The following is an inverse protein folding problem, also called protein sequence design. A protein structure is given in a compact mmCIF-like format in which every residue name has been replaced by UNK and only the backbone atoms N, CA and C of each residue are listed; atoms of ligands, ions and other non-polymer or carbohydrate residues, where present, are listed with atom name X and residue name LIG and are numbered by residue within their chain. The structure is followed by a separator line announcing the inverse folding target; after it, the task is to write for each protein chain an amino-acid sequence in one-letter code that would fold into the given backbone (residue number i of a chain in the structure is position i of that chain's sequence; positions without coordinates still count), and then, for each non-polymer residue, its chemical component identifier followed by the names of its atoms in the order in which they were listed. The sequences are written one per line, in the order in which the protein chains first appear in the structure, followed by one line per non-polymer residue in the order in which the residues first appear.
data_IF_514831891865
#
_entry.id   IF_514831891865
#
_cell.length_a   1.000
_cell.length_b   1.000
_cell.length_c   1.000
_cell.angle_alpha   90.00
_cell.angle_beta   90.00
_cell.angle_gamma   90.00
#
_symmetry.space_group_name_H-M   'P 1'
#
loop_
_entity.id
_entity.type
_entity.pdbx_description
1 polymer ?
#
# COMPACT_ATOMS: atom_id res chain seq x y z
N UNK A 1 0.28 14.95 13.26
CA UNK A 1 0.95 16.10 12.59
C UNK A 1 -0.12 17.02 11.94
N UNK A 2 -1.05 16.06 10.66
CA UNK A 2 -2.21 16.35 9.76
C UNK A 2 -2.76 17.06 10.92
N UNK A 3 -3.75 16.42 11.70
CA UNK A 3 -4.29 17.04 12.64
C UNK A 3 -4.15 18.35 13.72
N UNK A 4 -2.76 18.98 13.89
CA UNK A 4 -2.52 20.02 13.94
C UNK A 4 -2.57 20.78 13.24
N UNK A 5 -2.18 20.74 11.85
CA UNK A 5 -2.39 21.72 10.86
C UNK A 5 -3.51 21.84 10.40
N UNK A 6 -4.47 20.87 9.96
CA UNK A 6 -5.97 20.87 9.80
C UNK A 6 -6.81 21.76 11.03
N UNK A 7 -6.44 21.59 12.26
CA UNK A 7 -6.88 22.64 13.85
C UNK A 7 -6.42 23.93 13.67
N UNK A 8 -5.24 24.19 12.62
CA UNK A 8 -4.47 25.38 12.51
C UNK A 8 -5.36 26.57 10.83
N UNK A 9 -5.40 25.31 10.45
CA UNK A 9 -6.24 25.86 8.99
C UNK A 9 -8.13 26.18 9.25
N UNK A 10 -8.26 25.57 9.45
CA UNK A 10 -9.63 25.59 10.26
C UNK A 10 -10.36 26.84 11.18
N UNK A 11 -9.31 26.87 12.13
CA UNK A 11 -9.06 27.96 12.70
C UNK A 11 -8.32 29.68 12.12
N UNK A 12 -8.51 29.25 11.03
CA UNK A 12 -7.41 30.52 10.45
C UNK A 12 -6.31 30.79 11.16
N UNK A 13 -5.73 30.01 12.15
CA UNK A 13 -5.02 30.40 13.14
C UNK A 13 -3.41 30.56 12.43
N UNK A 14 -2.35 31.49 13.27
CA UNK A 14 -1.10 31.60 12.65
C UNK A 14 -0.56 31.20 14.09
N UNK A 15 1.29 30.91 13.92
CA UNK A 15 1.94 30.00 14.71
C UNK A 15 3.25 30.92 14.23
N UNK A 16 3.68 31.61 15.34
CA UNK A 16 5.03 31.83 15.61
C UNK A 16 5.86 31.02 16.46
N UNK A 17 7.43 30.77 16.14
CA UNK A 17 8.03 29.76 16.66
C UNK A 17 9.25 30.39 16.35
N UNK A 18 9.84 30.73 17.93
CA UNK A 18 10.89 31.50 18.65
C UNK A 18 11.67 30.12 19.47
N UNK A 19 12.84 30.35 18.77
CA UNK A 19 13.85 29.49 19.69
C UNK A 19 15.42 29.89 18.93
N UNK A 20 16.30 30.76 20.33
CA UNK A 20 17.34 31.39 20.26
C UNK A 20 17.64 32.50 19.23
N UNK A 21 18.18 32.13 17.87
CA UNK A 21 17.85 32.87 16.52
C UNK A 21 17.54 32.43 15.79
N UNK A 22 16.26 31.69 15.72
CA UNK A 22 15.55 31.48 15.17
C UNK A 22 14.07 32.10 15.25
N UNK A 23 13.30 32.84 14.17
CA UNK A 23 11.82 33.24 14.63
C UNK A 23 11.37 32.86 12.87
N UNK A 24 10.53 31.92 13.16
CA UNK A 24 9.23 31.20 12.13
C UNK A 24 7.95 31.43 12.74
N UNK A 25 7.48 32.45 11.32
CA UNK A 25 5.65 32.80 11.00
C UNK A 25 5.61 32.24 10.04
N UNK A 26 4.18 30.89 10.26
CA UNK A 26 3.86 29.65 10.11
C UNK A 26 2.53 30.96 9.78
N UNK A 27 2.06 31.88 8.87
CA UNK A 27 1.08 32.35 8.60
C UNK A 27 -0.08 31.49 7.86
N UNK A 28 -1.36 31.87 7.00
CA UNK A 28 -2.53 31.36 7.04
C UNK A 28 -2.20 30.60 5.77
N UNK A 29 -1.05 31.34 4.82
CA UNK A 29 -0.83 30.59 3.25
C UNK A 29 -0.21 29.15 4.00
N UNK A 30 0.76 29.31 4.88
CA UNK A 30 2.23 28.74 5.60
C UNK A 30 1.87 27.47 5.95
N UNK A 31 0.47 27.80 7.13
CA UNK A 31 -0.63 26.52 7.93
C UNK A 31 -1.41 25.88 6.66
N UNK A 32 -1.52 26.28 5.72
CA UNK A 32 -2.79 26.07 4.55
C UNK A 32 -1.88 25.07 3.80
N UNK A 33 -0.80 25.52 3.43
CA UNK A 33 0.41 24.63 2.59
C UNK A 33 0.62 23.49 3.40
N UNK A 34 1.20 23.49 4.66
CA UNK A 34 1.25 22.53 5.72
C UNK A 34 0.38 21.10 5.51
N UNK A 35 -1.15 21.76 5.98
CA UNK A 35 -2.25 20.93 5.92
C UNK A 35 -2.36 20.32 4.36
N UNK A 36 -2.12 20.72 3.25
CA UNK A 36 -2.28 20.26 2.12
C UNK A 36 -1.27 18.98 2.11
N UNK A 37 0.15 19.43 2.50
CA UNK A 37 1.32 18.28 2.53
C UNK A 37 1.46 17.36 3.52
N UNK A 38 0.70 17.25 4.96
CA UNK A 38 0.41 16.64 5.37
C UNK A 38 -1.08 15.15 5.15
N UNK A 39 -2.09 16.13 4.48
CA UNK A 39 -2.85 15.73 3.74
C UNK A 39 -2.95 15.03 2.39
N UNK A 40 -1.95 15.41 1.68
CA UNK A 40 -1.79 14.55 0.54
C UNK A 40 -1.13 13.11 -0.08
N UNK A 41 -1.32 12.29 0.63
CA UNK A 41 -1.68 10.65 0.88
C UNK A 41 -2.64 10.03 0.78
N UNK A 42 -3.45 10.50 -0.46
CA UNK A 42 -4.30 9.33 -1.01
C UNK A 42 -4.04 7.56 -0.86
N UNK A 43 -4.77 6.94 -0.74
CA UNK A 43 -4.44 5.38 -0.12
C UNK A 43 -6.38 4.74 -1.20
N UNK A 44 -5.94 4.33 -2.18
CA UNK A 44 -6.98 3.36 -2.78
C UNK A 44 -6.94 2.22 -2.61
N UNK A 45 -7.93 1.55 -1.91
CA UNK A 45 -7.50 -0.39 -1.62
C UNK A 45 -8.73 -0.88 -2.57
N UNK A 46 -8.37 -1.55 -3.36
CA UNK A 46 -9.51 -2.35 -4.16
C UNK A 46 -9.07 -4.05 -4.12
N UNK A 47 -10.25 -4.99 -3.55
CA UNK A 47 -9.99 -6.32 -3.70
C UNK A 47 -10.40 -6.42 -4.76
N UNK A 48 -9.77 -7.61 -5.31
CA UNK A 48 -9.79 -8.03 -7.20
C UNK A 48 -9.48 -9.62 -7.05
N UNK A 49 -9.67 -10.44 -8.33
CA UNK A 49 -9.17 -11.61 -8.22
C UNK A 49 -8.11 -11.18 -9.17
N UNK A 50 -7.02 -12.34 -9.54
CA UNK A 50 -6.02 -12.46 -10.67
C UNK A 50 -5.93 -13.84 -10.64
N UNK A 51 -6.06 -14.10 -12.20
CA UNK A 51 -5.29 -14.86 -12.86
C UNK A 51 -4.32 -15.30 -13.31
N UNK A 52 -3.38 -16.14 -13.17
CA UNK A 52 -2.48 -16.19 -13.58
C UNK A 52 -1.34 -17.60 -13.06
N UNK A 53 0.02 -17.82 -13.40
CA UNK A 53 0.92 -19.17 -12.86
C UNK A 53 1.52 -18.47 -11.66
N UNK A 54 1.31 -19.48 -10.44
CA UNK A 54 2.16 -19.26 -9.44
C UNK A 54 3.90 -19.60 -9.86
N UNK A 55 4.46 -18.44 -9.70
CA UNK A 55 6.24 -18.93 -10.27
C UNK A 55 6.78 -19.12 -8.77
N UNK A 56 6.80 -18.27 -7.58
CA UNK A 56 7.36 -18.34 -5.83
C UNK A 56 6.30 -17.86 -5.21
N UNK A 57 6.72 -18.86 -4.09
CA UNK A 57 5.72 -18.74 -3.45
C UNK A 57 6.98 -18.99 -1.92
N UNK A 58 7.07 -17.70 -0.98
CA UNK A 58 7.83 -18.48 0.16
C UNK A 58 7.20 -18.30 1.70
N UNK A 59 6.53 -19.16 2.45
CA UNK A 59 5.82 -19.08 3.11
C UNK A 59 6.30 -18.37 4.16
N UNK A 60 7.55 -19.09 5.09
CA UNK A 60 8.20 -17.83 6.12
C UNK A 60 8.47 -15.91 5.92
N UNK A 61 8.72 -16.27 4.84
CA UNK A 61 8.04 -14.67 4.54
C UNK A 61 6.91 -14.11 4.16
N UNK A 62 5.93 -15.25 3.84
CA UNK A 62 4.93 -14.47 3.41
C UNK A 62 4.86 -13.14 2.01
N UNK A 63 5.86 -14.31 1.55
CA UNK A 63 5.98 -13.71 0.22
C UNK A 63 5.29 -14.85 -1.47
N UNK A 64 4.80 -13.72 -2.22
CA UNK A 64 4.31 -14.32 -3.42
C UNK A 64 5.28 -14.14 -4.96
N UNK A 65 5.03 -14.88 -5.75
CA UNK A 65 4.93 -14.26 -7.18
C UNK A 65 4.22 -15.01 -7.91
N UNK A 66 3.43 -13.91 -8.98
CA UNK A 66 2.47 -14.43 -9.87
C UNK A 66 2.59 -14.02 -11.18
N UNK A 67 3.11 -14.86 -12.36
CA UNK A 67 3.22 -14.60 -13.62
C UNK A 67 1.28 -14.26 -14.35
N UNK A 68 1.60 -12.93 -14.76
CA UNK A 68 0.07 -12.74 -15.25
C UNK A 68 0.33 -13.52 -16.64
N UNK A 69 -0.84 -13.32 -17.73
CA UNK A 69 -0.84 -13.27 -18.84
C UNK A 69 0.09 -13.09 -20.26
N UNK A 70 0.18 -11.65 -19.50
CA UNK A 70 1.03 -10.95 -20.12
C UNK A 70 2.80 -10.68 -19.86
N UNK A 71 3.11 -11.69 -18.79
CA UNK A 71 4.35 -12.22 -18.58
C UNK A 71 4.84 -11.31 -17.52
N UNK A 72 4.09 -10.56 -17.22
CA UNK A 72 4.29 -9.47 -15.65
C UNK A 72 4.45 -9.95 -14.57
N UNK A 73 5.68 -10.18 -13.79
CA UNK A 73 5.73 -10.50 -12.49
C UNK A 73 5.05 -9.54 -11.68
N UNK A 74 3.60 -9.95 -11.07
CA UNK A 74 2.84 -9.72 -9.49
C UNK A 74 3.37 -10.00 -8.34
N UNK A 75 4.02 -9.21 -7.91
CA UNK A 75 4.30 -9.95 -6.36
C UNK A 75 4.44 -9.23 -5.19
N UNK A 76 3.73 -9.53 -3.96
CA UNK A 76 3.66 -8.86 -3.10
C UNK A 76 3.62 -9.42 -1.48
N UNK A 77 3.27 -9.39 -0.63
CA UNK A 77 2.91 -9.96 0.91
C UNK A 77 1.93 -10.97 0.78
N UNK A 78 1.76 -12.08 1.36
CA UNK A 78 0.91 -13.26 1.60
C UNK A 78 0.15 -13.11 2.99
N UNK A 79 -0.98 -13.30 3.26
CA UNK A 79 -1.87 -13.54 4.24
C UNK A 79 -1.68 -14.94 5.43
N UNK A 80 -1.65 -15.14 6.43
CA UNK A 80 -1.29 -16.31 7.30
C UNK A 80 -2.76 -17.16 6.27
N UNK A 81 -3.72 -16.76 6.13
CA UNK A 81 -4.85 -18.39 5.71
C UNK A 81 -3.89 -18.22 4.16
N UNK A 82 -4.19 -17.10 3.22
CA UNK A 82 -3.08 -17.93 1.70
C UNK A 82 -1.97 -19.06 2.04
N UNK A 83 -1.03 -18.50 3.15
CA UNK A 83 -0.05 -19.57 3.42
C UNK A 83 -0.15 -21.03 3.68
N UNK A 84 -1.29 -21.21 4.62
CA UNK A 84 -2.18 -21.86 5.42
C UNK A 84 -2.40 -22.89 4.17
N UNK A 85 -3.14 -22.13 3.28
CA UNK A 85 -3.47 -22.74 1.69
C UNK A 85 -2.53 -23.22 1.03
N UNK A 86 -1.42 -22.65 0.66
CA UNK A 86 -0.32 -22.93 0.05
C UNK A 86 0.27 -24.00 0.95
N UNK A 87 0.48 -24.44 1.95
CA UNK A 87 0.79 -25.59 2.83
C UNK A 87 0.31 -26.51 2.45
N UNK A 88 -0.99 -26.65 2.76
CA UNK A 88 -1.88 -27.42 2.55
C UNK A 88 -2.35 -28.16 0.90
N UNK A 89 -1.82 -27.34 0.41
CA UNK A 89 -1.44 -28.62 -1.33
C UNK A 89 -0.94 -29.15 -1.31
N UNK A 90 -1.46 -30.32 -1.07
CA UNK A 90 -0.82 -31.69 -1.73
C UNK A 90 0.24 -31.89 -2.97
N UNK A 91 -0.03 -31.21 -3.70
CA UNK A 91 0.55 -31.01 -5.03
C UNK A 91 1.51 -30.03 -5.20
N UNK A 92 2.67 -29.83 -6.20
CA UNK A 92 3.18 -29.06 -6.60
C UNK A 92 2.71 -28.01 -7.33
N UNK A 93 2.47 -26.81 -6.52
CA UNK A 93 1.25 -25.78 -7.26
C UNK A 93 2.69 -24.54 -7.76
N UNK A 94 3.56 -24.57 -7.52
CA UNK A 94 4.39 -24.10 -8.44
C UNK A 94 4.70 -24.25 -9.59
N UNK A 95 4.52 -23.28 -10.38
CA UNK A 95 4.37 -23.77 -11.96
C UNK A 95 3.16 -24.18 -12.16
N UNK A 96 1.87 -23.84 -11.81
CA UNK A 96 0.64 -24.15 -12.30
C UNK A 96 -0.37 -22.96 -12.28
N UNK A 97 -1.19 -23.05 -12.89
CA UNK A 97 -2.61 -21.82 -13.07
C UNK A 97 -3.20 -21.79 -12.13
N UNK A 98 -3.50 -20.17 -11.54
CA UNK A 98 -4.19 -19.93 -10.11
C UNK A 98 -5.04 -19.13 -10.32
N UNK A 99 -6.53 -18.57 -9.73
CA UNK A 99 -6.95 -18.10 -9.57
C UNK A 99 -7.02 -17.76 -7.71
N UNK A 100 -6.59 -15.93 -7.65
CA UNK A 100 -6.06 -15.83 -6.42
C UNK A 100 -7.08 -14.37 -6.20
N UNK A 101 -7.53 -14.24 -5.11
CA UNK A 101 -7.92 -13.09 -4.39
C UNK A 101 -6.65 -12.25 -3.86
N UNK A 102 -7.08 -10.86 -4.39
CA UNK A 102 -5.85 -10.14 -4.00
C UNK A 102 -6.35 -8.50 -3.39
N UNK A 103 -6.04 -7.90 -2.38
CA UNK A 103 -6.05 -6.39 -2.17
C UNK A 103 -5.09 -5.54 -2.79
N UNK A 104 -5.26 -4.97 -3.89
CA UNK A 104 -4.34 -3.83 -4.38
C UNK A 104 -4.46 -2.48 -3.47
N UNK A 105 -3.40 -1.99 -2.87
CA UNK A 105 -3.41 -0.92 -1.93
C UNK A 105 -2.27 0.23 -3.20
N UNK A 106 -2.87 1.03 -3.70
CA UNK A 106 -2.65 2.07 -4.04
C UNK A 106 -2.48 3.28 -3.29
N UNK A 107 -0.67 3.57 -3.11
CA UNK A 107 -0.23 4.98 -2.08
C UNK A 107 0.42 5.51 -3.38
N UNK A 108 -0.23 6.75 -3.28
CA UNK A 108 -0.08 8.34 -4.08
C UNK A 108 0.42 9.45 -3.23
N UNK A 109 1.87 9.54 -3.33
CA UNK A 109 2.06 10.39 -2.42
C UNK A 109 2.38 12.03 -3.19
N UNK A 110 1.96 12.87 -2.48
CA UNK A 110 2.12 14.31 -3.87
C UNK A 110 3.12 14.10 -4.38
N UNK A 111 4.32 13.77 -4.11
CA UNK A 111 5.68 14.39 -4.82
C UNK A 111 6.72 13.24 -5.22
N UNK A 112 5.90 11.83 -5.50
CA UNK A 112 6.48 10.55 -5.50
C UNK A 112 5.54 9.81 -6.54
N UNK A 113 5.77 8.82 -7.53
CA UNK A 113 5.26 8.27 -8.60
C UNK A 113 4.26 7.21 -7.41
N UNK A 114 3.30 6.63 -7.27
CA UNK A 114 2.33 6.11 -6.92
C UNK A 114 2.95 4.43 -6.83
N UNK A 115 2.88 4.31 -5.95
CA UNK A 115 3.56 2.93 -5.47
C UNK A 115 2.01 1.97 -5.07
N UNK A 116 1.91 0.93 -5.66
CA UNK A 116 1.17 -0.53 -5.51
C UNK A 116 1.85 -1.04 -4.82
N UNK A 117 0.84 -1.79 -3.92
CA UNK A 117 1.21 -2.83 -2.62
C UNK A 117 0.12 -4.10 -3.12
N UNK A 118 0.85 -5.06 -3.04
CA UNK A 118 -0.13 -6.35 -3.48
C UNK A 118 0.04 -6.97 -2.26
N UNK A 119 -1.53 -7.60 -1.89
CA UNK A 119 -1.34 -8.55 -0.37
C UNK A 119 -2.63 -9.49 -1.03
N UNK A 120 -1.69 -11.11 -1.42
CA UNK A 120 -2.52 -12.50 -1.53
C UNK A 120 -3.52 -12.24 -0.59
N UNK A 121 -4.57 -12.96 -0.58
CA UNK A 121 -5.76 -12.84 0.47
C UNK A 121 -6.15 -14.55 0.31
N UNK A 122 -6.30 -15.01 -0.02
CA UNK A 122 -6.18 -16.50 -0.38
C UNK A 122 -6.12 -16.89 -2.11
N UNK A 123 -6.25 -18.37 -2.07
CA UNK A 123 -6.27 -19.27 -3.18
C UNK A 123 -7.44 -19.59 -3.83
N UNK A 124 -8.22 -18.90 -4.34
CA UNK A 124 -9.65 -19.59 -4.76
C UNK A 124 -9.48 -20.87 -5.74
N UNK A 125 -8.68 -21.14 -6.74
CA UNK A 125 -8.30 -22.05 -7.40
C UNK A 125 -6.87 -22.74 -7.76
N UNK A 126 -6.45 -23.74 -7.98
CA UNK A 126 -5.16 -24.16 -8.22
C UNK A 126 -5.85 -25.09 -9.28
N UNK A 127 -4.52 -24.69 -10.67
CA UNK A 127 -4.90 -26.26 -11.68
C UNK A 127 -3.31 -26.60 -12.04
#
# INVERSE_FOLDING_TARGET
MRDFFSNLDSNKATLRVVEKNLDIILDNSAVHRGKIRTEAISIKEKTTEIEGVLVGFLPEHKKFEIRDELGNIIYGSATTEAVDQFKKAIEVVIGKQCLVKVTIKTVSPLNRPPKKVVRLIEFLRFD
#
